data_IF_123401109046
#
_entry.id   IF_123401109046
#
_cell.length_a   1.000
_cell.length_b   1.000
_cell.length_c   1.000
_cell.angle_alpha   90.00
_cell.angle_beta   90.00
_cell.angle_gamma   90.00
#
_symmetry.space_group_name_H-M   'P 1'
#
loop_
_entity.id
_entity.type
_entity.pdbx_description
1 polymer ?
#
# COMPACT_ATOMS: atom_id res chain seq x y z
N UNK A 1 64.76 -53.03 -33.10
CA UNK A 1 64.83 -52.94 -32.03
C UNK A 1 64.35 -51.45 -31.42
N UNK A 2 63.75 -51.00 -30.52
CA UNK A 2 63.51 -52.25 -29.52
C UNK A 2 62.29 -50.92 -28.34
N UNK A 3 61.09 -51.26 -27.91
CA UNK A 3 60.41 -50.86 -26.42
C UNK A 3 59.73 -49.43 -26.96
N UNK A 4 58.13 -49.49 -26.79
CA UNK A 4 57.24 -49.81 -25.87
C UNK A 4 57.08 -48.28 -24.78
N UNK A 5 55.64 -48.13 -24.72
CA UNK A 5 54.85 -47.35 -23.31
C UNK A 5 54.67 -46.42 -23.71
N UNK A 6 53.43 -45.05 -22.94
CA UNK A 6 52.39 -45.65 -22.49
C UNK A 6 51.02 -44.73 -22.45
N UNK A 7 50.14 -45.18 -22.45
CA UNK A 7 48.87 -44.32 -22.25
C UNK A 7 49.04 -43.98 -21.24
N UNK A 8 48.40 -42.05 -21.10
CA UNK A 8 47.50 -41.80 -19.88
C UNK A 8 46.31 -40.89 -19.95
N UNK A 9 45.22 -41.76 -20.08
CA UNK A 9 43.84 -41.33 -20.01
C UNK A 9 43.44 -39.91 -19.50
N UNK A 10 43.12 -39.37 -20.55
CA UNK A 10 42.21 -38.02 -20.33
C UNK A 10 40.79 -37.96 -20.38
N UNK A 11 40.16 -38.02 -19.64
CA UNK A 11 38.66 -37.93 -19.34
C UNK A 11 38.02 -36.35 -19.96
N UNK A 12 37.68 -36.51 -21.27
CA UNK A 12 37.33 -34.69 -21.61
C UNK A 12 36.08 -35.13 -21.28
N UNK A 13 35.14 -34.71 -19.98
CA UNK A 13 33.81 -34.26 -19.87
C UNK A 13 33.39 -33.04 -20.29
N UNK A 14 32.65 -33.68 -21.84
CA UNK A 14 32.05 -32.83 -22.55
C UNK A 14 30.47 -32.85 -21.29
N UNK A 15 30.61 -31.49 -20.53
CA UNK A 15 29.48 -30.60 -20.54
C UNK A 15 28.78 -30.05 -21.29
N UNK A 16 28.06 -30.31 -21.76
CA UNK A 16 26.60 -30.12 -22.30
C UNK A 16 26.02 -28.97 -21.83
N UNK A 17 26.08 -28.01 -21.72
CA UNK A 17 25.19 -26.44 -21.13
C UNK A 17 24.24 -26.52 -21.86
N UNK A 18 23.05 -27.16 -22.01
CA UNK A 18 21.87 -26.67 -22.26
C UNK A 18 21.36 -25.74 -21.43
N UNK A 19 21.67 -24.61 -22.22
CA UNK A 19 21.57 -23.34 -21.73
C UNK A 19 19.67 -22.80 -22.28
N UNK A 20 18.69 -24.08 -21.27
CA UNK A 20 17.01 -23.72 -21.61
C UNK A 20 16.63 -22.00 -21.28
N UNK A 21 17.06 -21.22 -22.88
CA UNK A 21 16.71 -20.38 -21.87
C UNK A 21 14.85 -20.10 -22.81
N UNK A 22 14.02 -20.38 -21.86
CA UNK A 22 12.90 -20.28 -21.99
C UNK A 22 12.11 -18.91 -22.20
N UNK A 23 12.44 -18.75 -23.68
CA UNK A 23 11.70 -17.72 -24.64
C UNK A 23 10.31 -17.65 -24.12
N UNK A 24 9.74 -16.74 -23.15
CA UNK A 24 8.23 -16.52 -23.40
C UNK A 24 7.66 -16.03 -24.45
N UNK A 25 7.47 -16.47 -25.36
CA UNK A 25 6.65 -15.60 -26.96
C UNK A 25 5.97 -15.51 -26.19
N UNK A 26 5.68 -13.55 -26.09
CA UNK A 26 4.16 -13.05 -26.22
C UNK A 26 3.50 -13.95 -27.30
N UNK A 27 2.40 -14.33 -27.20
CA UNK A 27 1.45 -14.57 -27.83
C UNK A 27 0.57 -13.32 -28.36
N UNK A 28 0.17 -12.62 -29.73
CA UNK A 28 0.56 -11.45 -29.67
C UNK A 28 -1.25 -12.55 -30.33
N UNK A 29 -2.28 -11.76 -29.04
CA UNK A 29 -3.95 -11.80 -30.18
C UNK A 29 -4.00 -11.08 -31.18
N UNK A 30 -4.35 -11.64 -32.69
CA UNK A 30 -4.88 -10.92 -33.35
C UNK A 30 -6.28 -10.79 -33.47
N UNK A 31 -6.87 -9.99 -33.71
CA UNK A 31 -8.20 -9.62 -34.53
C UNK A 31 -8.38 -9.77 -35.79
N UNK A 32 -9.00 -10.49 -36.43
CA UNK A 32 -9.85 -10.13 -37.99
C UNK A 32 -10.48 -9.27 -38.19
N UNK A 33 -10.37 -8.47 -39.35
CA UNK A 33 -11.38 -7.30 -39.90
C UNK A 33 -12.45 -8.10 -40.42
N UNK A 34 -13.87 -8.05 -39.68
CA UNK A 34 -15.17 -8.16 -40.31
C UNK A 34 -15.86 -7.22 -41.46
N UNK A 35 -16.71 -7.62 -41.73
CA UNK A 35 -17.59 -6.67 -42.67
C UNK A 35 -18.09 -5.49 -41.69
N UNK A 36 -17.65 -4.19 -41.99
CA UNK A 36 -18.75 -3.27 -41.59
C UNK A 36 -17.87 -2.55 -39.40
N UNK A 37 -16.46 -3.56 -40.02
CA UNK A 37 -15.60 -2.71 -38.87
C UNK A 37 -15.35 -1.75 -38.89
N UNK A 38 -14.90 -1.10 -38.28
CA UNK A 38 -14.24 -0.22 -37.62
C UNK A 38 -12.77 0.17 -36.75
N UNK A 39 -11.60 0.48 -36.85
CA UNK A 39 -10.83 0.61 -35.62
C UNK A 39 -11.84 1.00 -34.39
N UNK A 40 -12.56 1.95 -34.11
CA UNK A 40 -13.62 2.05 -32.95
C UNK A 40 -14.17 1.31 -32.69
N UNK A 41 -14.99 0.41 -33.45
CA UNK A 41 -15.29 -0.63 -33.44
C UNK A 41 -15.02 -1.75 -32.93
N UNK A 42 -14.05 -2.16 -33.42
CA UNK A 42 -12.52 -3.29 -33.21
C UNK A 42 -12.25 -2.56 -31.89
N UNK A 43 -12.00 -1.59 -31.30
CA UNK A 43 -11.26 -0.65 -30.40
C UNK A 43 -12.47 -1.70 -28.62
N UNK A 44 -13.64 -0.72 -29.21
CA UNK A 44 -14.66 -1.48 -28.10
C UNK A 44 -14.58 -3.16 -27.69
N UNK A 45 -14.77 -3.33 -28.84
CA UNK A 45 -15.28 -5.07 -28.48
C UNK A 45 -14.16 -5.77 -28.08
N UNK A 46 -12.82 -5.44 -28.44
CA UNK A 46 -11.17 -6.13 -27.65
C UNK A 46 -10.79 -5.35 -26.15
N UNK A 47 -11.45 -3.88 -26.05
CA UNK A 47 -11.72 -3.21 -24.63
C UNK A 47 -10.06 -2.71 -24.78
N UNK A 48 -9.49 -2.21 -25.74
CA UNK A 48 -8.52 -1.42 -26.10
C UNK A 48 -8.82 -0.15 -26.53
N UNK A 49 -8.08 0.49 -25.25
CA UNK A 49 -8.59 2.38 -26.00
C UNK A 49 -7.84 2.46 -27.97
N UNK A 50 -8.65 2.82 -28.76
CA UNK A 50 -8.35 3.11 -30.26
C UNK A 50 -7.31 3.82 -30.55
N UNK A 51 -6.66 4.65 -29.39
CA UNK A 51 -5.14 5.37 -29.78
C UNK A 51 -4.28 4.00 -29.76
N UNK A 52 -4.37 3.51 -28.49
CA UNK A 52 -3.50 1.78 -28.53
C UNK A 52 -3.59 0.86 -29.45
N UNK A 53 -4.55 0.51 -29.93
CA UNK A 53 -5.00 -0.41 -31.11
C UNK A 53 -4.44 0.36 -32.56
N UNK A 54 -4.77 1.40 -32.71
CA UNK A 54 -3.86 2.07 -34.29
C UNK A 54 -2.73 2.42 -34.14
N UNK A 55 -2.19 2.70 -32.93
CA UNK A 55 -0.77 2.70 -32.74
C UNK A 55 -0.19 1.42 -32.77
N UNK A 56 -0.50 -0.02 -32.47
CA UNK A 56 0.10 -0.98 -32.42
C UNK A 56 0.34 -2.07 -33.96
N UNK A 57 -1.08 -0.93 -35.30
CA UNK A 57 -1.26 -1.23 -36.54
C UNK A 57 -0.20 -0.52 -37.07
N UNK A 58 0.32 0.59 -37.05
CA UNK A 58 0.90 1.89 -37.61
C UNK A 58 -0.38 2.50 -38.53
N UNK A 59 -1.32 2.48 -37.79
CA UNK A 59 -2.62 3.35 -38.59
C UNK A 59 -2.94 4.59 -37.68
N UNK A 60 -3.51 5.48 -39.11
CA UNK A 60 -4.08 6.54 -38.49
C UNK A 60 -5.49 7.17 -38.91
N UNK A 61 -5.96 8.23 -38.68
CA UNK A 61 -7.57 8.36 -38.55
C UNK A 61 -8.09 8.40 -40.02
N UNK A 62 -6.93 8.34 -41.28
CA UNK A 62 -7.22 7.82 -42.35
C UNK A 62 -6.87 6.56 -43.10
N UNK A 63 -6.87 5.91 -41.64
CA UNK A 63 -6.27 4.18 -42.56
C UNK A 63 -7.81 3.24 -42.51
N UNK A 64 -7.74 2.71 -44.07
CA UNK A 64 -8.84 2.44 -43.78
C UNK A 64 -8.45 0.59 -43.30
N UNK A 65 -9.90 0.41 -42.94
CA UNK A 65 -9.51 -1.87 -42.98
C UNK A 65 -10.28 -2.08 -43.97
N UNK A 66 -8.87 -3.78 -44.01
CA UNK A 66 -10.07 -4.14 -45.61
C UNK A 66 -10.77 -5.77 -44.56
N UNK A 67 -11.33 -6.22 -45.09
CA UNK A 67 -12.24 -7.17 -44.24
C UNK A 67 -10.84 -8.55 -44.91
N UNK A 68 -10.53 -9.13 -43.48
CA UNK A 68 -9.70 -10.62 -43.48
C UNK A 68 -8.17 -9.75 -42.99
N UNK A 69 -8.13 -8.68 -42.85
CA UNK A 69 -6.51 -7.98 -42.43
C UNK A 69 -6.84 -8.02 -41.06
N UNK A 70 -5.44 -9.06 -40.56
CA UNK A 70 -5.10 -9.10 -39.04
C UNK A 70 -4.53 -7.99 -38.47
N UNK A 71 -5.08 -7.59 -37.08
CA UNK A 71 -4.80 -6.87 -36.38
C UNK A 71 -4.12 -7.02 -35.61
N UNK A 72 -3.55 -6.36 -35.18
CA UNK A 72 -2.46 -6.93 -33.72
C UNK A 72 -3.27 -6.27 -32.43
N UNK A 73 -3.74 -6.94 -31.70
CA UNK A 73 -4.54 -6.41 -30.21
C UNK A 73 -3.27 -6.27 -29.39
N UNK A 74 -2.88 -4.62 -28.69
CA UNK A 74 -1.81 -5.09 -27.76
C UNK A 74 -2.14 -5.06 -26.20
N UNK A 75 -1.77 -6.33 -25.53
CA UNK A 75 -2.54 -6.92 -24.14
C UNK A 75 -2.01 -5.63 -23.30
N UNK A 76 -1.03 -4.81 -23.56
CA UNK A 76 -1.07 -3.89 -22.38
C UNK A 76 -0.36 -3.08 -22.80
N UNK A 77 -0.07 -1.56 -22.16
CA UNK A 77 0.40 -0.52 -22.41
C UNK A 77 1.70 -0.40 -21.03
N UNK A 78 3.13 0.59 -21.55
CA UNK A 78 3.67 1.19 -20.86
C UNK A 78 3.07 1.95 -19.71
N UNK A 79 3.98 2.39 -18.66
CA UNK A 79 3.70 3.08 -17.58
C UNK A 79 5.39 3.45 -16.95
N UNK A 80 5.62 4.68 -16.85
CA UNK A 80 7.09 4.99 -16.25
C UNK A 80 6.58 5.44 -14.92
N UNK A 81 7.31 5.08 -14.13
CA UNK A 81 7.39 5.04 -12.54
C UNK A 81 7.37 6.36 -12.18
N UNK A 82 6.99 7.08 -11.12
CA UNK A 82 7.09 8.24 -10.88
C UNK A 82 7.09 7.84 -9.05
N UNK A 83 7.73 9.05 -8.78
CA UNK A 83 7.67 9.43 -6.98
C UNK A 83 6.90 8.70 -6.40
N UNK A 84 6.91 7.92 -5.14
CA UNK A 84 6.09 6.98 -4.00
C UNK A 84 5.32 6.32 -4.88
N UNK A 85 5.27 5.70 -6.56
CA UNK A 85 4.35 4.55 -6.86
C UNK A 85 4.94 3.18 -6.26
N UNK A 86 3.67 2.22 -6.44
CA UNK A 86 4.16 1.03 -6.35
C UNK A 86 3.07 0.36 -7.28
N UNK A 87 3.17 -1.32 -7.35
CA UNK A 87 2.57 -1.44 -8.25
C UNK A 87 1.23 -1.59 -7.93
N UNK A 88 0.52 -1.16 -6.36
CA UNK A 88 -0.62 -1.19 -5.85
C UNK A 88 -1.03 -0.02 -6.54
N UNK A 89 -0.70 0.84 -6.28
CA UNK A 89 -0.95 2.07 -6.56
C UNK A 89 -0.94 2.90 -7.74
N UNK A 90 -0.02 1.44 -9.01
CA UNK A 90 -0.21 1.78 -10.68
C UNK A 90 -2.00 1.09 -10.80
N UNK A 91 -1.76 -0.20 -9.76
CA UNK A 91 -2.67 -0.92 -10.25
C UNK A 91 -4.41 -0.49 -10.06
N UNK A 92 -4.53 0.67 -9.27
CA UNK A 92 -5.60 1.41 -8.66
C UNK A 92 -5.57 2.73 -9.73
N UNK A 93 -4.68 3.16 -9.94
CA UNK A 93 -4.13 4.56 -11.47
C UNK A 93 -5.01 4.15 -12.22
N UNK A 94 -5.00 2.82 -12.56
CA UNK A 94 -5.46 2.13 -14.00
C UNK A 94 -6.41 0.96 -13.75
N UNK A 95 -7.36 0.62 -12.72
CA UNK A 95 -8.30 -0.26 -12.54
C UNK A 95 -7.73 -1.53 -13.08
N UNK A 96 -6.65 -2.02 -13.14
CA UNK A 96 -6.00 -3.57 -13.06
C UNK A 96 -5.89 -4.60 -12.04
N UNK A 97 -6.43 -5.36 -11.76
CA UNK A 97 -5.80 -6.68 -11.57
C UNK A 97 -4.52 -6.73 -10.50
N UNK A 98 -4.14 -6.28 -9.16
CA UNK A 98 -2.76 -6.44 -9.30
C UNK A 98 -1.81 -7.38 -9.02
N UNK A 99 -2.60 -8.83 -9.54
CA UNK A 99 -1.76 -10.14 -9.34
C UNK A 99 -1.57 -10.02 -11.01
N UNK A 100 -2.71 -10.14 -11.72
CA UNK A 100 -2.17 -9.70 -13.15
C UNK A 100 -0.91 -8.84 -13.21
N UNK A 101 -0.97 -7.60 -13.38
CA UNK A 101 0.01 -6.47 -12.82
C UNK A 101 1.58 -7.08 -12.76
N UNK A 102 1.54 -7.69 -11.55
CA UNK A 102 2.44 -8.29 -10.78
C UNK A 102 3.20 -9.43 -11.91
N UNK A 103 2.35 -10.51 -11.84
CA UNK A 103 2.71 -11.59 -13.09
C UNK A 103 3.39 -11.03 -14.53
N UNK A 104 2.44 -9.95 -15.09
CA UNK A 104 3.05 -9.62 -16.46
C UNK A 104 4.29 -8.55 -15.98
N UNK A 105 5.16 -7.93 -14.92
CA UNK A 105 6.28 -7.64 -14.70
C UNK A 105 7.04 -8.31 -14.09
N UNK A 106 6.89 -9.76 -14.02
CA UNK A 106 7.67 -10.77 -13.33
C UNK A 106 8.04 -10.24 -12.19
N UNK A 107 6.94 -9.70 -11.25
CA UNK A 107 6.94 -9.22 -9.71
C UNK A 107 5.95 -10.02 -9.27
N UNK A 108 6.42 -9.82 -7.93
CA UNK A 108 5.74 -10.14 -6.50
C UNK A 108 5.66 -9.15 -6.06
N UNK A 109 4.09 -9.95 -4.50
CA UNK A 109 3.76 -8.94 -3.26
C UNK A 109 5.34 -7.77 -2.78
N UNK A 110 6.35 -8.68 -2.77
CA UNK A 110 7.35 -8.06 -2.29
C UNK A 110 8.53 -6.63 -3.44
N UNK A 111 8.02 -6.73 -4.06
CA UNK A 111 8.79 -6.22 -5.56
C UNK A 111 8.65 -4.60 -5.29
N UNK A 112 9.73 -3.62 -5.57
CA UNK A 112 9.02 -2.38 -5.04
C UNK A 112 9.63 -1.45 -6.51
N UNK A 113 8.99 -1.01 -7.15
CA UNK A 113 9.26 0.35 -8.08
C UNK A 113 10.57 1.52 -7.68
N UNK A 114 11.34 1.61 -9.05
CA UNK A 114 12.48 2.55 -8.49
C UNK A 114 11.68 3.59 -9.47
N UNK A 115 12.17 4.85 -9.68
CA UNK A 115 11.49 6.09 -10.44
C UNK A 115 11.86 6.09 -11.75
N UNK A 116 11.77 6.15 -12.55
CA UNK A 116 12.07 6.19 -13.90
C UNK A 116 12.29 4.36 -14.34
N UNK A 117 11.38 3.52 -13.71
CA UNK A 117 11.34 2.29 -14.21
C UNK A 117 10.00 2.27 -15.21
N UNK A 118 10.28 1.28 -16.23
CA UNK A 118 9.26 1.48 -17.03
C UNK A 118 8.65 0.14 -16.79
N UNK A 119 7.55 -0.18 -16.41
CA UNK A 119 6.73 -1.23 -16.00
C UNK A 119 5.06 -1.51 -17.26
N UNK A 120 4.67 -2.30 -17.51
CA UNK A 120 3.63 -3.06 -19.00
C UNK A 120 2.53 -2.64 -17.64
N UNK A 121 1.65 -2.78 -17.84
CA UNK A 121 0.47 -2.60 -17.17
C UNK A 121 -0.83 -3.17 -18.61
N UNK A 122 -1.71 -4.46 -18.23
CA UNK A 122 -2.61 -4.59 -18.93
C UNK A 122 -3.73 -3.95 -19.50
N UNK A 123 -4.54 -4.15 -20.54
CA UNK A 123 -5.29 -3.37 -21.31
C UNK A 123 -6.49 -4.52 -20.72
N UNK A 124 -7.68 -3.17 -20.20
CA UNK A 124 -9.09 -4.58 -20.04
C UNK A 124 -8.89 -5.33 -19.33
N UNK A 125 -8.38 -5.58 -17.84
CA UNK A 125 -8.46 -6.46 -16.84
C UNK A 125 -10.44 -5.50 -16.21
N UNK A 126 -11.67 -6.54 -16.75
CA UNK A 126 -12.61 -6.48 -16.66
C UNK A 126 -12.60 -7.50 -15.06
N UNK A 127 -11.92 -7.48 -14.33
CA UNK A 127 -11.71 -8.30 -13.03
C UNK A 127 -12.14 -7.15 -12.36
N UNK A 128 -12.84 -6.82 -11.48
CA UNK A 128 -13.58 -6.04 -10.63
C UNK A 128 -12.45 -6.82 -9.53
N UNK A 129 -11.85 -5.83 -9.36
CA UNK A 129 -10.66 -6.09 -8.25
C UNK A 129 -10.90 -6.94 -7.18
N UNK A 130 -10.94 -8.51 -6.78
CA UNK A 130 -11.10 -9.01 -6.09
C UNK A 130 -10.45 -9.07 -5.11
N UNK A 131 -11.35 -8.28 -3.64
CA UNK A 131 -11.00 -7.50 -2.98
C UNK A 131 -10.07 -9.45 -2.06
N UNK A 132 -8.82 -9.26 -1.99
CA UNK A 132 -8.04 -10.23 -1.88
C UNK A 132 -8.81 -11.46 -0.60
N UNK A 133 -8.98 -12.72 -1.68
CA UNK A 133 -9.70 -13.74 -1.26
C UNK A 133 -9.72 -13.95 -0.06
N UNK A 134 -10.59 -14.18 1.06
CA UNK A 134 -10.27 -14.45 2.29
C UNK A 134 -9.58 -15.64 2.63
N UNK A 135 -8.11 -15.30 3.22
CA UNK A 135 -7.27 -16.39 3.82
C UNK A 135 -8.11 -17.52 4.99
N UNK A 136 -8.11 -18.72 4.47
CA UNK A 136 -8.63 -19.71 5.14
C UNK A 136 -8.53 -19.21 6.94
N UNK A 137 -7.34 -18.74 6.91
CA UNK A 137 -6.56 -18.48 8.08
C UNK A 137 -7.51 -17.08 8.32
N UNK A 138 -8.31 -17.01 9.77
CA UNK A 138 -9.04 -15.81 10.21
C UNK A 138 -8.56 -15.77 11.58
N UNK A 139 -7.50 -16.04 11.55
CA UNK A 139 -6.77 -14.94 12.83
C UNK A 139 -5.59 -14.34 12.52
N UNK A 140 -4.92 -13.15 12.69
CA UNK A 140 -3.73 -12.67 12.96
C UNK A 140 -2.90 -13.91 13.43
N UNK A 141 -1.27 -13.71 12.86
CA UNK A 141 -0.54 -14.12 13.67
C UNK A 141 1.02 -13.95 13.14
N UNK A 142 2.00 -14.46 13.49
CA UNK A 142 3.10 -13.75 13.96
C UNK A 142 4.36 -14.27 13.15
N UNK A 143 4.80 -14.15 11.83
CA UNK A 143 6.27 -14.79 11.58
C UNK A 143 7.32 -14.14 11.81
N UNK A 144 8.66 -14.46 11.48
CA UNK A 144 10.00 -13.72 12.22
C UNK A 144 10.22 -13.38 10.64
N UNK A 145 10.77 -12.65 10.58
CA UNK A 145 12.53 -11.77 8.99
C UNK A 145 13.25 -12.36 10.12
N UNK A 146 14.98 -12.09 9.69
CA UNK A 146 15.71 -11.81 10.05
C UNK A 146 16.66 -10.34 9.20
N UNK A 147 17.05 -9.77 10.39
CA UNK A 147 17.73 -8.18 9.70
C UNK A 147 19.13 -8.49 9.99
N UNK A 148 19.91 -7.88 9.27
CA UNK A 148 21.32 -7.63 9.93
C UNK A 148 21.49 -6.76 10.20
N UNK A 149 22.26 -6.33 11.33
CA UNK A 149 22.42 -4.73 11.91
C UNK A 149 23.50 -4.10 11.12
N UNK A 150 22.94 -2.91 10.27
CA UNK A 150 23.97 -2.31 10.22
C UNK A 150 24.81 -1.07 10.75
N UNK A 151 25.64 -0.18 10.26
CA UNK A 151 26.43 0.97 11.23
C UNK A 151 25.07 1.91 11.49
N UNK A 152 25.06 2.43 12.44
CA UNK A 152 24.29 3.54 13.10
C UNK A 152 22.50 3.10 13.52
N UNK A 153 22.19 1.60 13.41
CA UNK A 153 21.18 0.82 13.86
C UNK A 153 21.11 1.34 15.17
N UNK A 154 19.79 1.17 16.17
CA UNK A 154 19.46 0.96 17.27
C UNK A 154 17.99 -0.13 17.28
N UNK A 155 18.23 -0.52 18.29
CA UNK A 155 16.47 -1.35 18.40
C UNK A 155 15.26 -0.53 18.01
N UNK A 156 15.41 0.63 18.47
CA UNK A 156 14.27 2.14 18.18
C UNK A 156 13.90 2.09 16.67
N UNK A 157 15.36 2.78 16.16
CA UNK A 157 15.35 2.66 14.58
C UNK A 157 14.96 1.31 13.47
N UNK A 158 14.95 0.20 14.26
CA UNK A 158 14.80 -1.00 13.76
C UNK A 158 13.41 -0.95 13.36
N UNK A 159 12.52 -0.75 15.36
CA UNK A 159 11.34 -1.44 15.31
C UNK A 159 10.56 -0.32 14.46
N UNK A 160 11.02 1.06 14.42
CA UNK A 160 10.44 1.99 13.64
C UNK A 160 10.48 1.88 12.04
N UNK A 161 11.61 1.27 11.38
CA UNK A 161 11.86 0.77 10.25
C UNK A 161 10.91 -0.50 9.47
N UNK A 162 10.77 -1.35 10.23
CA UNK A 162 10.13 -2.46 10.21
C UNK A 162 8.27 -2.18 10.65
N UNK A 163 8.01 -0.90 10.95
CA UNK A 163 6.56 -0.56 11.88
C UNK A 163 6.13 -1.67 12.95
N UNK A 164 6.87 -2.36 13.73
CA UNK A 164 6.57 -2.49 14.69
C UNK A 164 6.70 -1.56 16.27
N UNK A 165 6.33 -1.75 17.15
CA UNK A 165 6.90 -1.20 18.81
C UNK A 165 7.88 -1.88 19.22
N UNK A 166 8.78 -0.86 20.08
CA UNK A 166 10.23 -0.97 20.66
C UNK A 166 9.89 -2.27 21.65
N UNK A 167 9.07 -2.43 21.94
CA UNK A 167 8.79 -3.58 23.25
C UNK A 167 8.64 -4.74 22.99
N UNK A 168 8.08 -4.43 21.91
CA UNK A 168 7.55 -5.85 20.71
C UNK A 168 8.86 -6.36 20.18
N UNK A 169 10.23 -5.70 19.78
CA UNK A 169 10.85 -6.04 18.79
C UNK A 169 12.11 -6.60 19.85
N UNK A 170 12.23 -5.98 21.29
CA UNK A 170 12.75 -6.42 22.33
C UNK A 170 12.78 -7.55 23.28
N UNK A 171 11.39 -8.20 22.74
CA UNK A 171 10.66 -9.07 23.70
C UNK A 171 11.19 -10.15 22.60
N UNK A 172 11.08 -9.75 21.22
CA UNK A 172 11.38 -11.11 20.00
C UNK A 172 12.77 -11.42 20.48
N UNK A 173 13.74 -10.71 20.80
CA UNK A 173 14.88 -10.68 20.87
C UNK A 173 16.01 -11.25 22.29
N UNK A 174 15.03 -10.98 23.47
CA UNK A 174 15.42 -11.66 24.41
C UNK A 174 15.78 -9.95 24.88
N UNK A 175 15.98 -8.74 24.85
CA UNK A 175 16.48 -7.96 24.69
C UNK A 175 15.73 -7.04 25.37
N UNK A 176 16.65 -6.28 26.11
CA UNK A 176 15.69 -4.48 26.93
C UNK A 176 16.49 -3.00 26.85
N UNK A 177 15.53 -2.29 26.95
CA UNK A 177 15.94 -1.07 26.51
C UNK A 177 17.52 -0.80 26.53
N UNK A 178 18.14 -1.51 27.41
CA UNK A 178 20.06 -0.58 28.02
C UNK A 178 20.49 -1.62 26.99
N UNK A 179 19.89 -2.95 25.95
CA UNK A 179 20.96 -3.23 25.45
C UNK A 179 21.06 -2.72 23.88
N UNK A 180 21.95 -2.14 23.57
CA UNK A 180 22.63 -1.87 21.93
C UNK A 180 22.43 -2.96 20.96
N UNK A 181 22.27 -3.54 20.06
CA UNK A 181 22.71 -3.83 18.74
C UNK A 181 24.34 -3.67 18.20
N UNK A 182 24.84 -4.82 17.98
CA UNK A 182 26.62 -4.36 17.24
C UNK A 182 26.08 -4.75 15.73
N UNK A 183 27.20 -3.87 14.62
CA UNK A 183 26.98 -4.08 13.47
C UNK A 183 27.43 -5.84 12.99
N UNK A 184 26.39 -6.65 12.75
CA UNK A 184 26.39 -7.78 11.73
C UNK A 184 25.73 -8.41 12.72
N UNK A 185 25.00 -8.27 13.84
CA UNK A 185 24.23 -9.18 14.69
C UNK A 185 22.40 -9.17 14.21
N UNK A 186 22.01 -10.67 14.15
CA UNK A 186 21.18 -10.76 13.72
C UNK A 186 19.72 -10.58 14.41
N UNK A 187 18.79 -9.50 14.18
CA UNK A 187 17.96 -9.18 15.03
C UNK A 187 16.53 -9.94 14.55
N UNK A 188 15.98 -10.90 15.17
CA UNK A 188 14.39 -11.37 14.69
C UNK A 188 13.25 -10.31 14.49
N UNK A 189 12.98 -9.89 13.55
CA UNK A 189 11.75 -8.80 13.19
C UNK A 189 10.36 -9.66 13.18
N UNK A 190 9.45 -9.61 14.07
CA UNK A 190 7.88 -10.05 14.09
C UNK A 190 7.58 -9.18 13.31
N UNK A 191 6.77 -10.21 11.98
CA UNK A 191 5.74 -9.76 11.27
C UNK A 191 4.79 -10.26 11.29
N UNK A 192 3.89 -9.32 11.64
CA UNK A 192 2.44 -9.43 11.39
C UNK A 192 1.62 -9.41 10.58
N UNK A 193 0.82 -10.94 10.15
CA UNK A 193 0.04 -11.42 9.57
C UNK A 193 -1.37 -10.66 9.64
N UNK A 194 -1.95 -9.80 9.19
CA UNK A 194 -3.61 -9.36 9.08
C UNK A 194 -4.55 -9.88 7.81
N UNK A 195 -5.31 -11.33 8.23
CA UNK A 195 -6.23 -11.58 7.35
C UNK A 195 -7.05 -10.58 7.18
N UNK A 196 -7.26 -10.33 5.68
CA UNK A 196 -8.65 -9.48 5.27
C UNK A 196 -10.08 -10.54 5.89
N UNK A 197 -10.59 -9.50 6.83
CA UNK A 197 -12.19 -9.54 7.29
C UNK A 197 -12.97 -9.65 6.36
N UNK A 198 -14.13 -10.63 6.03
CA UNK A 198 -15.09 -10.26 5.54
C UNK A 198 -16.12 -9.11 6.20
N UNK A 199 -17.04 -8.14 5.01
CA UNK A 199 -17.79 -7.67 5.22
C UNK A 199 -19.39 -7.84 5.02
N UNK A 200 -19.87 -7.16 5.81
CA UNK A 200 -21.48 -7.57 5.52
C UNK A 200 -22.30 -6.78 4.39
N UNK A 201 -21.16 -6.38 3.76
CA UNK A 201 -21.39 -5.92 2.48
C UNK A 201 -20.71 -4.56 2.30
N UNK A 202 -20.36 -3.88 0.26
CA UNK A 202 -19.67 -3.53 0.34
C UNK A 202 -19.31 -2.22 0.20
N UNK A 203 -20.24 -1.16 1.24
CA UNK A 203 -20.59 -0.21 2.15
C UNK A 203 -19.43 -0.51 3.22
N UNK A 204 -19.29 -1.19 3.88
CA UNK A 204 -18.75 -1.37 5.47
C UNK A 204 -17.15 -1.47 4.91
N UNK A 205 -16.48 -1.51 5.94
CA UNK A 205 -14.88 -1.68 6.50
C UNK A 205 -14.82 -3.03 6.85
N UNK A 206 -13.85 -3.33 7.14
CA UNK A 206 -13.28 -4.61 7.75
C UNK A 206 -13.15 -3.85 9.42
N UNK A 207 -13.50 -4.67 10.36
CA UNK A 207 -13.71 -4.27 11.85
C UNK A 207 -12.36 -4.95 12.32
N UNK A 208 -11.29 -4.03 12.41
CA UNK A 208 -9.84 -4.53 13.04
C UNK A 208 -9.79 -4.27 14.44
N UNK A 209 -9.23 -4.91 15.19
CA UNK A 209 -8.72 -4.81 16.73
C UNK A 209 -7.46 -3.78 16.59
N UNK A 210 -7.74 -3.06 17.41
CA UNK A 210 -6.26 -1.76 17.42
C UNK A 210 -4.97 -2.93 17.60
N UNK A 211 -5.26 -3.61 18.94
CA UNK A 211 -3.96 -3.98 19.38
C UNK A 211 -3.07 -5.41 18.71
N UNK A 212 -4.14 -5.93 17.74
CA UNK A 212 -3.51 -6.85 17.44
C UNK A 212 -3.74 -6.69 15.96
N UNK A 213 -4.22 -5.77 15.21
CA UNK A 213 -4.35 -6.12 13.81
C UNK A 213 -4.39 -4.30 13.18
N UNK A 214 -5.13 -3.33 13.47
CA UNK A 214 -5.57 -2.29 12.85
C UNK A 214 -3.60 -1.47 12.40
N UNK A 215 -2.98 -1.26 14.30
CA UNK A 215 -1.98 -0.73 13.80
C UNK A 215 -0.62 -1.24 13.02
N UNK A 216 -1.11 -2.73 12.79
CA UNK A 216 0.19 -3.74 12.16
C UNK A 216 -0.34 -3.47 10.24
N UNK A 217 -1.60 -3.31 10.10
CA UNK A 217 -2.26 -3.42 8.50
C UNK A 217 -2.20 -1.29 8.55
N UNK A 218 -2.11 -0.76 9.40
CA UNK A 218 -1.44 1.16 8.97
C UNK A 218 -0.58 1.17 9.84
N UNK A 219 0.89 1.05 9.37
CA UNK A 219 1.88 1.67 10.48
C UNK A 219 1.95 3.17 10.70
N UNK A 220 2.86 3.44 11.54
CA UNK A 220 3.06 4.75 11.73
C UNK A 220 3.77 5.22 10.47
N UNK A 221 3.94 6.60 9.66
CA UNK A 221 4.09 7.17 8.18
C UNK A 221 3.50 6.29 6.58
N UNK A 222 2.37 5.35 7.23
CA UNK A 222 1.00 4.94 6.27
C UNK A 222 0.68 6.15 5.99
N UNK A 223 0.33 6.26 4.26
CA UNK A 223 -0.60 7.56 4.24
C UNK A 223 -1.79 6.85 2.85
N UNK A 224 -2.89 7.06 3.64
CA UNK A 224 -4.10 6.16 3.09
C UNK A 224 -4.98 7.54 3.17
N UNK A 225 -6.22 6.83 2.39
CA UNK A 225 -7.60 7.98 1.99
C UNK A 225 -8.10 7.87 3.33
N UNK A 226 -8.74 8.82 4.07
CA UNK A 226 -10.14 8.73 4.89
C UNK A 226 -11.53 8.98 3.97
N UNK A 227 -12.22 8.06 4.16
CA UNK A 227 -13.69 8.28 3.57
C UNK A 227 -14.45 8.59 4.65
N UNK A 228 -15.51 9.52 4.60
CA UNK A 228 -16.44 9.78 5.75
C UNK A 228 -17.17 8.59 4.70
N UNK A 229 -17.95 8.12 6.14
CA UNK A 229 -19.19 6.99 5.94
C UNK A 229 -20.18 7.70 5.04
N UNK A 230 -20.85 8.81 5.74
CA UNK A 230 -22.21 9.60 5.70
C UNK A 230 -21.97 10.30 4.09
N UNK A 231 -21.19 11.32 4.11
CA UNK A 231 -21.41 11.84 2.75
C UNK A 231 -20.39 11.58 1.60
N UNK A 232 -19.48 10.04 1.36
CA UNK A 232 -18.68 10.04 0.95
C UNK A 232 -17.29 10.64 0.54
N UNK A 233 -17.53 11.68 0.99
CA UNK A 233 -16.17 13.04 0.66
C UNK A 233 -14.64 12.16 1.09
N UNK A 234 -14.08 12.29 0.16
CA UNK A 234 -12.57 11.64 0.72
C UNK A 234 -11.14 12.18 1.11
N UNK A 235 -10.48 12.51 1.91
CA UNK A 235 -9.06 13.01 1.97
C UNK A 235 -8.08 12.45 1.99
N UNK A 236 -6.72 13.11 1.69
CA UNK A 236 -5.91 12.26 2.36
C UNK A 236 -4.69 12.51 3.55
N UNK A 237 -4.41 11.16 4.37
CA UNK A 237 -3.83 11.82 5.18
C UNK A 237 -3.06 10.22 5.92
N UNK A 238 -1.56 11.28 6.86
CA UNK A 238 -0.88 10.23 7.32
C UNK A 238 -0.98 9.60 8.06
N UNK A 239 -0.83 8.22 8.99
CA UNK A 239 -0.77 8.09 10.23
C UNK A 239 0.91 8.76 11.00
N UNK A 240 0.85 9.84 11.75
CA UNK A 240 2.03 10.63 12.07
C UNK A 240 2.98 10.30 13.05
N UNK A 241 2.11 9.25 14.27
CA UNK A 241 2.38 8.84 15.80
C UNK A 241 1.12 8.16 15.81
N UNK A 242 0.81 7.52 17.47
CA UNK A 242 -0.22 7.14 18.42
C UNK A 242 0.07 5.70 18.68
N UNK A 243 0.27 5.53 19.51
CA UNK A 243 -0.09 4.62 20.25
C UNK A 243 -1.32 3.65 20.66
N UNK A 244 -2.26 4.78 20.96
CA UNK A 244 -3.72 4.48 21.63
C UNK A 244 -4.95 4.44 20.60
N UNK A 245 -4.54 4.59 19.46
CA UNK A 245 -5.06 4.98 17.75
C UNK A 245 -4.05 5.19 17.21
N UNK A 246 -4.55 5.98 15.68
CA UNK A 246 -3.93 6.21 15.03
C UNK A 246 -4.03 7.84 14.92
N UNK A 247 -3.11 8.35 15.85
CA UNK A 247 -2.47 9.82 15.38
C UNK A 247 -1.96 10.30 14.29
N UNK A 248 -3.37 10.82 13.07
CA UNK A 248 -2.75 11.31 12.40
C UNK A 248 -3.27 12.49 11.35
N UNK A 249 -2.23 13.52 10.52
CA UNK A 249 -2.07 14.11 9.62
C UNK A 249 -2.86 14.79 8.06
N UNK A 250 -3.43 15.09 7.69
CA UNK A 250 -3.75 15.45 6.71
C UNK A 250 -2.43 16.06 5.72
N UNK A 251 -2.35 15.63 4.32
CA UNK A 251 -1.76 15.81 3.37
C UNK A 251 -1.03 16.90 3.14
N UNK A 252 -2.46 17.84 2.91
CA UNK A 252 -2.02 18.76 2.19
C UNK A 252 -3.36 19.77 2.47
N UNK A 253 -2.77 21.27 2.61
CA UNK A 253 -3.73 22.38 3.09
C UNK A 253 -5.90 22.21 2.03
N UNK A 254 -5.50 21.36 1.08
CA UNK A 254 -6.74 20.88 0.55
C UNK A 254 -7.32 19.48 0.82
N UNK A 255 -7.05 18.78 1.06
CA UNK A 255 -7.31 17.82 2.56
C UNK A 255 -8.07 18.55 3.45
N UNK A 256 -7.07 19.33 4.13
CA UNK A 256 -8.26 19.79 5.60
C UNK A 256 -8.90 20.49 5.04
N UNK A 257 -9.22 21.51 4.24
CA UNK A 257 -10.44 22.15 3.96
C UNK A 257 -11.83 21.20 3.54
N UNK A 258 -11.58 19.68 2.55
CA UNK A 258 -12.16 19.28 2.48
C UNK A 258 -12.63 18.29 3.73
N UNK A 259 -11.60 17.89 4.88
CA UNK A 259 -11.85 17.34 6.30
C UNK A 259 -12.89 18.52 6.69
N UNK A 260 -12.67 19.83 6.99
CA UNK A 260 -13.22 20.52 7.50
C UNK A 260 -14.68 20.32 7.16
N UNK A 261 -15.15 20.90 5.60
CA UNK A 261 -16.15 20.79 4.96
C UNK A 261 -17.41 19.84 5.69
N UNK A 262 -16.70 18.18 5.50
CA UNK A 262 -17.36 17.00 6.04
C UNK A 262 -17.78 17.32 7.48
N UNK A 263 -16.72 18.11 8.41
CA UNK A 263 -17.52 18.60 9.72
C UNK A 263 -18.28 19.60 9.83
N UNK A 264 -18.68 20.94 8.89
CA UNK A 264 -19.70 21.94 9.04
C UNK A 264 -18.85 22.59 8.67
N UNK A 265 -17.46 22.81 8.22
CA UNK A 265 -16.91 23.87 8.00
C UNK A 265 -15.67 24.41 8.83
N UNK A 266 -15.62 23.88 10.44
CA UNK A 266 -14.86 23.75 11.63
C UNK A 266 -14.27 22.92 11.49
N UNK A 267 -12.75 22.70 12.37
CA UNK A 267 -12.74 21.71 13.50
C UNK A 267 -13.61 21.46 14.48
N UNK A 268 -13.59 19.79 14.77
CA UNK A 268 -14.83 19.32 15.64
C UNK A 268 -14.51 18.22 16.18
N UNK A 269 -14.45 17.92 17.73
CA UNK A 269 -14.56 16.68 18.32
C UNK A 269 -15.64 15.97 17.78
N UNK A 270 -16.56 16.41 17.18
CA UNK A 270 -17.37 15.33 16.83
C UNK A 270 -17.11 14.14 16.52
N UNK A 271 -17.78 12.87 16.27
CA UNK A 271 -17.06 11.25 16.53
C UNK A 271 -17.48 11.10 15.18
N UNK A 272 -17.30 10.90 13.72
CA UNK A 272 -17.97 10.16 13.26
C UNK A 272 -17.49 9.00 12.80
N UNK A 273 -18.37 7.94 12.14
CA UNK A 273 -18.03 7.14 11.29
C UNK A 273 -17.33 7.05 9.88
N UNK A 274 -15.84 6.63 9.86
CA UNK A 274 -15.46 6.92 8.75
C UNK A 274 -14.97 5.26 8.14
N UNK A 275 -14.31 5.20 6.52
CA UNK A 275 -13.57 4.10 6.25
C UNK A 275 -11.97 4.53 5.98
N UNK A 276 -11.08 3.78 6.57
CA UNK A 276 -9.94 4.20 5.58
C UNK A 276 -9.72 2.72 4.74
N UNK A 277 -8.89 3.62 3.60
CA UNK A 277 -8.60 2.90 2.57
C UNK A 277 -7.18 2.87 2.32
N UNK A 278 -6.27 1.92 2.46
CA UNK A 278 -4.71 1.27 2.79
C UNK A 278 -4.86 0.20 1.93
N UNK A 279 -4.12 0.16 0.58
CA UNK A 279 -3.39 -1.49 0.32
C UNK A 279 -4.65 -2.13 -0.17
N UNK A 280 -5.49 -1.57 -0.60
CA UNK A 280 -6.70 -2.67 -0.98
C UNK A 280 -7.73 -3.15 -0.22
N UNK A 281 -7.44 -2.25 0.88
CA UNK A 281 -8.29 -2.93 2.45
C UNK A 281 -9.05 -2.01 2.51
N UNK A 282 -10.25 -1.85 3.04
CA UNK A 282 -11.48 -0.78 3.33
C UNK A 282 -11.31 -1.39 4.98
N UNK A 283 -11.07 -0.29 5.85
CA UNK A 283 -10.99 -0.56 6.98
C UNK A 283 -11.93 0.48 7.65
N UNK A 284 -12.83 -0.16 8.59
CA UNK A 284 -13.87 0.36 9.69
C UNK A 284 -13.05 1.15 10.54
N UNK A 285 -13.13 2.75 10.71
CA UNK A 285 -12.82 2.97 12.09
C UNK A 285 -14.04 4.57 12.39
N UNK A 286 -13.31 5.56 13.27
CA UNK A 286 -14.33 6.50 13.91
C UNK A 286 -12.70 7.41 13.71
N UNK A 287 -13.33 8.77 13.00
CA UNK A 287 -12.31 9.94 13.38
C UNK A 287 -13.48 11.25 14.19
N UNK A 288 -12.17 12.19 14.89
CA UNK A 288 -12.60 13.35 15.44
C UNK A 288 -11.56 14.31 14.41
N UNK A 289 -12.17 15.55 13.52
CA UNK A 289 -11.10 16.54 12.91
C UNK A 289 -10.94 17.47 13.42
N UNK A 290 -10.76 17.13 15.39
CA UNK A 290 -9.99 18.07 15.87
C UNK A 290 -8.42 18.13 16.11
N UNK A 291 -7.20 19.15 15.42
CA UNK A 291 -6.13 18.89 15.67
C UNK A 291 -5.41 19.46 16.48
N UNK A 292 -4.60 18.97 17.54
CA UNK A 292 -4.08 19.51 18.99
C UNK A 292 -2.68 18.30 18.86
N UNK A 293 -1.95 18.89 20.07
CA UNK A 293 -0.56 18.66 20.14
C UNK A 293 0.39 19.11 19.46
N UNK A 294 0.18 20.19 18.33
CA UNK A 294 1.34 20.63 17.54
C UNK A 294 1.33 21.93 17.40
N UNK A 295 2.37 22.16 16.36
CA UNK A 295 2.78 24.00 16.15
C UNK A 295 3.51 23.36 14.65
N UNK A 296 2.55 24.31 13.79
CA UNK A 296 3.16 24.67 12.56
C UNK A 296 4.18 24.94 12.46
N UNK A 297 4.68 26.18 13.48
CA UNK A 297 5.86 27.32 13.40
C UNK A 297 7.36 26.43 14.06
N UNK A 298 6.89 25.34 14.68
CA UNK A 298 8.35 24.66 14.98
C UNK A 298 8.66 23.74 14.23
N UNK A 299 9.78 22.97 14.41
CA UNK A 299 10.36 21.62 13.91
C UNK A 299 9.18 20.80 14.49
N UNK A 300 8.84 19.56 13.99
CA UNK A 300 8.63 18.44 14.49
C UNK A 300 9.48 17.51 15.36
N UNK A 301 8.85 16.95 16.70
CA UNK A 301 9.72 16.10 17.55
C UNK A 301 10.43 17.08 18.43
N UNK A 302 10.67 18.50 18.19
CA UNK A 302 11.24 19.12 19.02
C UNK A 302 10.59 20.09 20.37
N UNK A 303 10.94 20.35 21.51
CA UNK A 303 10.42 21.10 22.31
C UNK A 303 10.30 22.50 21.65
N UNK A 304 8.72 22.67 22.37
CA UNK A 304 8.28 23.65 21.75
C UNK A 304 7.39 24.52 23.24
N UNK A 305 7.46 25.94 23.18
CA UNK A 305 6.75 26.69 24.61
C UNK A 305 4.93 26.69 24.29
N UNK A 306 4.45 26.35 23.29
CA UNK A 306 3.17 26.34 22.97
C UNK A 306 2.28 25.28 21.80
N UNK A 307 1.85 24.58 22.22
CA UNK A 307 0.98 23.89 20.92
C UNK A 307 -0.62 23.79 21.22
N UNK A 308 -1.36 23.52 19.99
CA UNK A 308 -2.72 23.64 19.61
C UNK A 308 -3.37 22.28 20.92
N UNK A 309 -4.36 22.76 20.87
CA UNK A 309 -5.79 21.80 21.72
C UNK A 309 -5.45 22.49 23.43
N UNK A 310 -5.02 22.87 24.14
CA UNK A 310 -4.26 23.30 25.15
C UNK A 310 -3.43 21.95 25.81
N UNK A 311 -2.87 21.47 24.56
CA UNK A 311 -1.46 20.90 25.13
C UNK A 311 -0.38 21.70 26.16
N UNK A 312 -0.17 22.86 26.08
CA UNK A 312 0.58 24.09 26.45
C UNK A 312 2.07 23.56 25.77
N UNK A 313 3.34 23.74 26.52
CA UNK A 313 4.60 23.40 26.25
C UNK A 313 5.30 21.72 25.97
N UNK A 314 5.62 21.66 25.16
CA UNK A 314 5.95 20.25 24.89
C UNK A 314 6.96 20.06 23.54
N UNK A 315 6.61 18.24 23.34
CA UNK A 315 7.38 18.19 22.27
C UNK A 315 6.21 18.15 21.11
N UNK A 316 6.46 18.89 19.94
CA UNK A 316 5.77 19.02 18.77
C UNK A 316 5.26 17.89 17.94
N UNK A 317 4.14 17.39 17.87
CA UNK A 317 3.82 16.20 17.12
C UNK A 317 2.47 17.07 15.79
N UNK A 318 3.33 17.89 14.96
CA UNK A 318 2.69 18.32 13.84
C UNK A 318 4.15 17.66 13.23
N UNK A 319 3.91 16.89 12.13
CA UNK A 319 5.12 16.39 11.26
C UNK A 319 5.16 16.67 10.27
N UNK A 320 3.79 17.24 9.57
CA UNK A 320 3.18 17.61 8.47
C UNK A 320 2.96 19.33 7.73
N UNK A 321 3.80 19.92 7.58
CA UNK A 321 3.59 21.65 7.38
C UNK A 321 3.07 22.32 6.43
N UNK A 322 2.24 23.13 6.79
CA UNK A 322 1.70 23.96 6.00
C UNK A 322 0.27 23.31 5.44
N UNK A 323 -0.52 22.20 6.06
CA UNK A 323 -1.60 21.31 5.41
C UNK A 323 -2.54 22.14 6.48
N UNK A 324 -2.24 22.94 6.86
CA UNK A 324 -3.49 23.66 7.71
C UNK A 324 -4.25 23.34 9.29
N UNK A 325 -3.65 22.58 9.56
CA UNK A 325 -3.63 22.21 10.72
C UNK A 325 -2.52 22.33 11.92
N UNK A 326 -2.60 22.42 12.88
CA UNK A 326 -1.65 22.56 13.71
C UNK A 326 -1.37 21.37 14.64
N UNK A 327 -0.49 20.52 14.56
CA UNK A 327 -0.47 18.90 15.16
C UNK A 327 -1.07 17.75 14.44
N UNK A 328 -2.05 16.49 14.98
CA UNK A 328 -2.60 15.30 15.17
C UNK A 328 -3.91 15.79 15.21
N UNK A 329 -4.95 14.78 14.98
CA UNK A 329 -6.42 14.15 15.05
C UNK A 329 -6.34 12.88 14.81
N UNK A 330 -7.42 11.96 15.70
CA UNK A 330 -7.32 11.10 16.32
C UNK A 330 -8.23 10.42 15.09
N UNK A 331 -7.71 8.46 14.54
CA UNK A 331 -8.52 7.80 14.40
C UNK A 331 -8.40 6.76 15.03
N UNK A 332 -9.39 6.29 15.35
CA UNK A 332 -9.90 5.36 16.30
C UNK A 332 -10.42 3.80 15.84
N UNK A 333 -10.02 2.55 15.69
CA UNK A 333 -10.37 1.10 15.53
C UNK A 333 -10.75 0.83 16.61
N UNK A 334 -11.44 -0.79 16.75
CA UNK A 334 -11.86 -1.56 17.79
C UNK A 334 -10.89 -1.43 18.89
N UNK A 335 -11.80 -1.58 19.93
CA UNK A 335 -10.61 -1.54 20.95
C UNK A 335 -9.34 -0.51 21.69
N UNK A 336 -8.92 0.20 20.28
CA UNK A 336 -8.43 1.83 20.53
C UNK A 336 -8.93 2.35 22.35
N UNK A 337 -8.07 2.60 22.57
CA UNK A 337 -8.00 3.98 23.97
C UNK A 337 -7.99 5.10 23.61
N UNK A 338 -8.40 5.82 24.76
CA UNK A 338 -7.76 7.09 24.58
C UNK A 338 -6.78 7.57 25.39
N UNK A 339 -5.90 8.91 25.35
CA UNK A 339 -4.71 9.24 25.21
C UNK A 339 -4.78 9.62 26.98
N UNK A 340 -6.01 10.40 27.13
CA UNK A 340 -5.73 11.18 28.70
C UNK A 340 -6.39 9.92 29.95
N UNK A 341 -6.93 9.27 30.11
CA UNK A 341 -7.34 7.63 30.57
C UNK A 341 -6.66 6.21 30.39
N UNK A 342 -6.44 6.35 29.28
CA UNK A 342 -6.50 4.31 28.86
C UNK A 342 -7.84 3.81 28.27
N UNK A 343 -8.78 4.50 28.72
CA UNK A 343 -9.90 3.75 28.46
C UNK A 343 -9.97 4.09 27.41
N UNK A 344 -11.42 2.64 26.65
CA UNK A 344 -12.20 2.89 25.29
C UNK A 344 -13.65 3.79 25.79
N UNK A 345 -13.45 4.59 24.18
CA UNK A 345 -14.20 5.29 24.53
C UNK A 345 -15.42 4.97 23.53
N UNK A 346 -16.79 4.63 23.69
CA UNK A 346 -18.09 4.27 23.30
C UNK A 346 -18.44 4.62 21.87
N UNK A 347 -18.08 6.11 22.05
CA UNK A 347 -18.72 7.05 20.70
C UNK A 347 -17.98 6.65 19.78
N UNK A 348 -16.45 6.34 20.00
CA UNK A 348 -15.70 6.08 19.10
C UNK A 348 -16.24 4.48 18.48
N UNK A 349 -16.37 3.71 19.39
CA UNK A 349 -16.75 2.23 18.94
C UNK A 349 -17.87 1.90 18.57
N UNK A 350 -18.84 3.00 18.92
CA UNK A 350 -20.29 2.37 18.10
C UNK A 350 -20.49 3.38 16.88
N UNK A 351 -19.40 4.37 16.52
CA UNK A 351 -19.06 4.60 15.38
C UNK A 351 -18.01 3.63 14.10
N UNK A 352 -16.97 2.94 14.58
CA UNK A 352 -16.63 1.92 14.15
C UNK A 352 -17.30 0.82 13.94
N UNK A 353 -18.48 0.35 14.52
CA UNK A 353 -19.11 -0.56 14.43
C UNK A 353 -20.35 -0.20 13.26
N UNK A 354 -20.67 1.05 13.18
CA UNK A 354 -21.64 1.90 12.62
C UNK A 354 -20.80 1.54 10.72
N UNK A 355 -18.99 2.00 10.44
CA UNK A 355 -18.68 1.43 9.11
C UNK A 355 -18.41 0.38 9.38
N UNK A 356 -18.40 0.10 9.85
CA UNK A 356 -18.10 -2.20 9.86
C UNK A 356 -19.47 -2.99 9.61
N UNK A 357 -20.82 -2.12 9.95
CA UNK A 357 -22.02 -2.99 9.28
C UNK A 357 -22.16 -3.67 10.53
N UNK A 358 -21.45 -3.80 11.65
CA UNK A 358 -21.70 -4.14 12.97
C UNK A 358 -23.00 -4.19 13.91
N UNK A 359 -24.10 -4.82 14.40
CA UNK A 359 -24.90 -4.50 15.29
C UNK A 359 -24.66 -4.35 16.84
#
# INVERSE_FOLDING_TARGET
MLFKKLLISGILCTSIIIGSTTGIYALSTTYTVQNGDTYWKISQKVNVPITNLMAANNATQSTVLNIGQKLVVPQYFTHTVVYGESYWKVSLKYGVNINNLLALNGANANSYLNVGQIIKVPFGGTGTVPAPAPSTDTKPYITYKNYTVVKGDTYWSISNKFGITLAELLKANNKSQSDWPNIGDIVKIPVHNVPIKSTPGPQYGEALDWWTEAQYVIPIGANFEVVDFKTGKSFSVRRTTGANHADSETLTAEDTKIMKEIWGGSFSWTKRPVLIKYNGRKIAASMSSMPHAGNDNAAAGVWTSWRSGDYGAGPNYDWIKNNGIDGHFDIHFLNSTRHNDGAVDAGHQANVKTSAGLK
#
